data_IF_769238115909
#
_entry.id   IF_769238115909
#
_cell.length_a   1.000
_cell.length_b   1.000
_cell.length_c   1.000
_cell.angle_alpha   90.00
_cell.angle_beta   90.00
_cell.angle_gamma   90.00
#
_symmetry.space_group_name_H-M   'P 1'
#
loop_
_entity.id
_entity.type
_entity.pdbx_description
1 polymer ?
#
# COMPACT_ATOMS: atom_id res chain seq x y z
N UNK A 1 19.81 12.16 0.68
CA UNK A 1 18.73 11.55 1.13
C UNK A 1 17.13 12.21 0.44
N UNK A 2 16.72 11.51 -0.30
CA UNK A 2 15.09 11.61 -0.88
C UNK A 2 13.89 11.67 -0.14
N UNK A 3 13.62 12.64 0.71
CA UNK A 3 12.18 13.13 1.71
C UNK A 3 11.31 12.35 0.89
N UNK A 4 10.93 11.28 1.62
CA UNK A 4 9.39 10.37 1.35
C UNK A 4 8.50 11.12 2.04
N UNK A 5 7.63 12.29 1.84
CA UNK A 5 6.31 12.48 2.53
C UNK A 5 5.34 12.03 2.19
N UNK A 6 4.94 10.77 3.04
CA UNK A 6 3.84 10.55 3.27
C UNK A 6 2.74 10.76 3.63
N UNK A 7 1.29 11.12 3.10
CA UNK A 7 0.37 11.78 3.61
C UNK A 7 -0.71 11.11 3.77
N UNK A 8 -0.77 10.57 4.98
CA UNK A 8 -1.87 9.36 5.44
C UNK A 8 -3.22 10.77 6.15
N UNK A 9 -4.38 10.58 5.79
CA UNK A 9 -5.43 11.27 5.75
C UNK A 9 -6.46 10.10 6.15
N UNK A 10 -6.99 10.47 7.85
CA UNK A 10 -7.90 9.46 8.11
C UNK A 10 -9.08 8.74 7.39
N UNK A 11 -9.16 9.43 6.17
CA UNK A 11 -10.38 8.94 4.90
C UNK A 11 -9.84 8.12 3.72
N UNK A 12 -8.72 8.58 3.03
CA UNK A 12 -7.85 8.91 2.14
C UNK A 12 -6.16 8.17 2.47
N UNK A 13 -6.36 6.76 1.75
CA UNK A 13 -4.80 6.93 1.89
C UNK A 13 -4.52 6.65 0.55
N UNK A 14 -3.09 7.77 0.47
CA UNK A 14 -2.67 8.23 -0.73
C UNK A 14 -1.03 8.59 -0.23
N UNK A 15 -0.38 7.34 -0.80
CA UNK A 15 1.20 7.45 -0.96
C UNK A 15 1.61 9.26 -1.73
N UNK A 16 2.40 9.97 -1.52
CA UNK A 16 2.82 10.65 -2.46
C UNK A 16 4.48 11.00 -1.72
N UNK A 17 5.35 11.07 -3.18
CA UNK A 17 6.85 10.97 -3.15
C UNK A 17 7.05 12.68 -2.99
N UNK A 18 7.77 12.91 -2.59
CA UNK A 18 8.17 14.04 -2.85
C UNK A 18 9.95 14.44 -3.04
N UNK A 19 10.45 15.29 -4.21
CA UNK A 19 11.89 15.86 -4.10
C UNK A 19 11.96 17.10 -3.53
N UNK A 20 12.67 17.30 -2.41
CA UNK A 20 12.77 18.23 -1.31
C UNK A 20 14.18 19.08 -2.46
N UNK A 21 15.19 18.84 -2.93
CA UNK A 21 15.59 19.75 -3.87
C UNK A 21 15.14 20.30 -4.82
N UNK A 22 14.26 19.62 -5.81
CA UNK A 22 13.67 20.18 -6.78
C UNK A 22 11.81 20.58 -6.33
N UNK A 23 11.36 20.42 -5.11
CA UNK A 23 10.27 21.50 -4.50
C UNK A 23 9.21 20.91 -5.62
N UNK A 24 9.44 19.56 -6.22
CA UNK A 24 7.93 18.50 -6.61
C UNK A 24 7.81 17.03 -6.45
N UNK A 25 6.97 16.59 -6.90
CA UNK A 25 6.23 15.53 -6.68
C UNK A 25 7.33 14.84 -7.93
N UNK A 26 7.59 13.48 -7.30
CA UNK A 26 8.13 12.97 -8.25
C UNK A 26 7.09 11.68 -9.12
N UNK A 27 7.56 11.28 -10.33
CA UNK A 27 6.80 10.85 -11.58
C UNK A 27 6.32 9.67 -10.41
N UNK A 28 6.82 9.14 -9.61
CA UNK A 28 5.98 8.30 -9.11
C UNK A 28 5.14 8.39 -8.44
N UNK A 29 4.60 9.34 -7.20
CA UNK A 29 3.48 10.05 -6.81
C UNK A 29 2.28 10.42 -8.31
N UNK A 30 2.74 10.11 -9.38
CA UNK A 30 1.52 10.70 -10.53
C UNK A 30 1.13 9.37 -11.00
N UNK A 31 2.07 8.21 -11.43
CA UNK A 31 1.84 6.76 -11.26
C UNK A 31 0.98 6.28 -10.57
N UNK A 32 1.29 7.00 -9.32
CA UNK A 32 0.43 6.07 -7.62
C UNK A 32 -1.12 6.87 -7.33
N UNK A 33 -1.35 7.52 -8.23
CA UNK A 33 -2.35 8.28 -8.21
C UNK A 33 -3.47 7.63 -8.60
N UNK A 34 -3.12 6.59 -9.88
CA UNK A 34 -4.32 5.80 -10.09
C UNK A 34 -4.40 4.39 -9.25
N UNK A 35 -3.81 3.80 -8.53
CA UNK A 35 -3.91 2.49 -7.96
C UNK A 35 -5.02 3.24 -6.51
N UNK A 36 -6.08 2.66 -6.95
CA UNK A 36 -7.29 2.38 -5.88
C UNK A 36 -7.26 1.67 -4.55
N UNK A 37 -6.22 2.42 -3.91
CA UNK A 37 -5.74 1.72 -2.04
C UNK A 37 -7.23 1.83 -1.64
N UNK A 38 -8.37 3.11 -1.74
CA UNK A 38 -9.21 3.03 -0.86
C UNK A 38 -10.04 1.68 -0.23
N UNK A 39 -9.74 0.81 -1.21
CA UNK A 39 -10.64 -0.58 -1.00
C UNK A 39 -10.28 -1.53 -0.36
N UNK A 40 -8.77 -1.52 -0.37
CA UNK A 40 -8.22 -2.57 -0.28
C UNK A 40 -7.07 -2.86 0.92
N UNK A 41 -6.91 -1.41 1.44
CA UNK A 41 -5.95 -1.58 2.99
C UNK A 41 -6.69 -0.73 4.00
N UNK A 42 -6.05 -1.69 4.94
CA UNK A 42 -6.36 -1.37 6.35
C UNK A 42 -5.11 0.29 6.60
N UNK A 43 -5.68 0.60 7.12
CA UNK A 43 -4.48 1.86 7.78
C UNK A 43 -3.47 1.45 8.31
N UNK A 44 -2.26 1.90 7.11
CA UNK A 44 -0.80 1.67 7.33
C UNK A 44 -0.54 2.44 8.42
N UNK A 45 0.18 0.61 9.37
CA UNK A 45 1.21 1.30 10.59
C UNK A 45 2.34 2.06 10.55
N UNK A 46 3.00 1.05 9.70
CA UNK A 46 4.62 1.60 9.13
C UNK A 46 5.01 1.42 7.83
N UNK A 47 6.06 2.55 7.50
CA UNK A 47 6.34 2.14 5.61
C UNK A 47 8.12 1.72 6.38
N UNK A 48 8.74 1.12 5.54
CA UNK A 48 10.18 0.59 5.74
C UNK A 48 10.48 0.53 4.43
N UNK A 49 11.68 1.24 4.04
CA UNK A 49 12.36 0.98 2.69
C UNK A 49 13.34 -0.24 2.82
N UNK A 50 13.79 -0.94 1.47
CA UNK A 50 14.96 -2.21 1.70
C UNK A 50 16.14 -1.18 1.75
N UNK A 51 17.02 -1.46 2.30
CA UNK A 51 18.24 -0.74 2.20
C UNK A 51 19.00 -1.20 0.93
N UNK A 52 19.11 -2.30 0.74
CA UNK A 52 19.74 -2.45 -0.66
C UNK A 52 19.00 -2.76 -1.96
N UNK A 53 17.63 -2.20 -2.12
CA UNK A 53 16.93 -1.62 -3.28
C UNK A 53 16.25 -0.38 -3.35
N UNK A 54 16.58 0.51 -2.91
CA UNK A 54 16.40 1.88 -3.08
C UNK A 54 14.47 2.10 -3.56
N UNK A 55 14.66 0.87 -4.66
CA UNK A 55 13.20 1.53 -5.07
C UNK A 55 12.40 0.44 -4.66
N UNK A 56 12.04 -0.49 -3.57
CA UNK A 56 11.39 -1.31 -3.01
C UNK A 56 10.98 -0.31 -1.72
N UNK A 57 9.59 -0.19 -1.57
CA UNK A 57 9.03 0.06 -0.24
C UNK A 57 8.04 -1.09 0.07
N UNK A 58 8.09 -0.98 1.55
CA UNK A 58 7.43 -2.31 2.48
C UNK A 58 6.67 -1.02 3.13
N UNK A 59 5.20 -1.46 2.94
CA UNK A 59 4.13 -0.60 3.97
C UNK A 59 3.63 -2.21 4.90
N UNK A 60 3.15 -1.64 6.22
CA UNK A 60 2.25 -2.78 6.79
C UNK A 60 0.87 -2.10 7.36
N UNK A 61 0.22 -3.22 7.31
CA UNK A 61 -1.26 -2.56 8.10
C UNK A 61 -1.01 -3.85 9.24
N UNK A 62 -1.81 -4.39 10.11
CA UNK A 62 -2.06 -5.44 11.27
C UNK A 62 -1.69 -6.91 10.31
N UNK A 63 -1.66 -7.44 9.18
CA UNK A 63 -2.30 -8.60 8.80
C UNK A 63 -1.15 -8.40 7.32
N UNK A 64 -1.15 -7.91 6.58
CA UNK A 64 -0.71 -7.54 5.51
C UNK A 64 0.72 -7.15 5.28
N UNK A 65 1.64 -7.27 4.72
CA UNK A 65 2.58 -6.28 3.85
C UNK A 65 2.20 -6.44 2.52
N UNK A 66 2.20 -4.88 1.95
CA UNK A 66 2.28 -4.39 0.61
C UNK A 66 3.65 -3.89 0.41
N UNK A 67 4.21 -4.53 -0.84
CA UNK A 67 5.68 -4.63 -1.34
C UNK A 67 5.25 -3.87 -2.97
N UNK A 68 5.82 -2.34 -2.76
CA UNK A 68 5.58 -1.21 -4.07
C UNK A 68 7.28 -1.41 -4.40
N UNK A 69 7.15 -1.67 -5.87
CA UNK A 69 8.24 -1.61 -6.55
C UNK A 69 8.42 -0.28 -7.51
N UNK A 70 9.14 0.83 -7.21
CA UNK A 70 9.00 2.09 -8.29
C UNK A 70 9.20 1.69 -9.52
N UNK A 71 10.14 0.84 -10.09
CA UNK A 71 10.27 0.51 -11.56
C UNK A 71 9.73 -0.42 -12.08
N UNK A 72 8.68 -1.47 -11.46
CA UNK A 72 8.35 -2.36 -11.90
C UNK A 72 7.51 -1.88 -12.48
N UNK A 73 6.63 -1.43 -14.39
CA UNK A 73 5.80 -1.11 -14.77
C UNK A 73 4.87 -1.95 -15.08
N UNK A 74 3.52 -2.08 -14.50
CA UNK A 74 2.25 -3.19 -15.69
C UNK A 74 1.41 -2.40 -16.33
N UNK A 75 1.66 -2.87 -17.61
CA UNK A 75 1.17 -2.42 -18.91
C UNK A 75 -0.22 -2.88 -18.33
N UNK A 76 -1.07 -2.30 -18.08
CA UNK A 76 -2.44 -2.65 -18.03
C UNK A 76 -3.15 -2.31 -20.15
N UNK A 77 -3.28 -3.66 -20.20
CA UNK A 77 -4.09 -3.59 -21.79
C UNK A 77 -5.23 -3.06 -20.99
N UNK A 78 -6.26 -1.69 -21.77
CA UNK A 78 -7.30 -1.79 -21.45
C UNK A 78 -8.15 -2.35 -22.36
N UNK A 79 -9.04 -3.83 -22.49
CA UNK A 79 -9.67 -4.54 -23.40
C UNK A 79 -10.45 -3.34 -23.75
N UNK A 80 -10.71 -2.62 -24.94
CA UNK A 80 -11.74 -1.96 -25.28
C UNK A 80 -13.19 -3.03 -25.27
N UNK A 81 -14.10 -2.89 -24.70
CA UNK A 81 -15.19 -2.83 -24.50
C UNK A 81 -15.95 -2.76 -25.94
N UNK A 82 -16.60 -4.09 -26.16
CA UNK A 82 -17.15 -3.98 -27.53
C UNK A 82 -18.08 -3.47 -27.91
N UNK A 83 -17.87 -2.87 -27.78
CA UNK A 83 -19.32 -1.69 -28.29
C UNK A 83 -20.10 -2.39 -29.95
N UNK A 84 -21.16 -2.32 -29.72
CA UNK A 84 -21.88 -2.87 -30.98
C UNK A 84 -21.74 -1.61 -31.90
N UNK A 85 -21.45 -2.14 -32.94
CA UNK A 85 -21.47 -0.67 -33.72
C UNK A 85 -22.72 -1.12 -34.71
N UNK A 86 -23.32 0.61 -34.52
CA UNK A 86 -24.29 0.74 -35.63
C UNK A 86 -23.54 1.56 -36.87
N UNK A 87 -23.79 1.29 -38.26
CA UNK A 87 -23.05 2.30 -39.24
C UNK A 87 -23.01 3.57 -39.55
N UNK A 88 -21.87 4.20 -39.07
CA UNK A 88 -21.30 5.22 -40.65
C UNK A 88 -20.17 5.36 -40.64
N UNK A 89 -19.04 5.57 -41.65
CA UNK A 89 -17.67 6.04 -41.70
C UNK A 89 -17.59 7.74 -41.54
N UNK A 90 -16.12 7.84 -42.29
CA UNK A 90 -15.11 8.15 -41.43
C UNK A 90 -14.46 9.01 -41.60
N UNK A 91 -14.09 9.88 -40.02
CA UNK A 91 -12.51 10.56 -39.78
C UNK A 91 -11.74 10.22 -38.97
N UNK A 92 -10.65 10.07 -39.30
CA UNK A 92 -9.53 9.72 -38.68
C UNK A 92 -8.85 10.59 -37.83
N UNK A 93 -8.77 10.21 -36.31
CA UNK A 93 -8.28 10.86 -35.23
C UNK A 93 -7.55 9.76 -34.44
N UNK A 94 -6.21 10.22 -34.53
CA UNK A 94 -5.18 9.16 -33.83
C UNK A 94 -5.42 8.88 -32.46
N UNK A 95 -6.22 7.40 -32.60
CA UNK A 95 -6.22 6.97 -30.67
C UNK A 95 -5.21 6.78 -30.01
N UNK A 96 -4.59 7.32 -29.50
CA UNK A 96 -3.51 8.06 -28.85
C UNK A 96 -3.63 6.64 -27.91
N UNK A 97 -3.70 5.64 -27.79
CA UNK A 97 -3.80 4.44 -27.03
C UNK A 97 -3.00 4.69 -25.21
N UNK A 98 -3.74 5.15 -24.94
CA UNK A 98 -3.25 5.69 -23.32
C UNK A 98 -2.84 4.60 -22.68
N UNK A 99 -1.72 4.02 -22.54
CA UNK A 99 -1.15 2.72 -21.99
C UNK A 99 -0.75 3.72 -20.39
N UNK A 100 -2.23 3.30 -19.55
CA UNK A 100 -1.99 3.53 -18.15
C UNK A 100 -0.88 2.95 -17.44
N UNK A 101 0.17 2.83 -17.77
CA UNK A 101 1.61 2.80 -16.86
C UNK A 101 0.85 2.21 -14.97
N UNK A 102 0.49 1.49 -14.27
CA UNK A 102 0.09 1.40 -13.38
C UNK A 102 1.68 0.59 -12.37
N UNK A 103 1.63 0.94 -11.01
CA UNK A 103 2.67 0.37 -10.36
C UNK A 103 2.58 -0.92 -9.78
N UNK A 104 3.03 -2.03 -9.77
CA UNK A 104 2.71 -3.01 -8.69
C UNK A 104 3.06 -2.89 -7.73
N UNK A 105 1.90 -3.37 -6.93
CA UNK A 105 1.81 -3.66 -5.65
C UNK A 105 1.03 -4.62 -4.97
N UNK A 106 2.30 -5.63 -4.54
CA UNK A 106 2.23 -6.78 -4.47
C UNK A 106 1.90 -6.90 -2.57
N UNK A 107 1.29 -7.80 -2.57
CA UNK A 107 0.37 -8.39 -1.29
C UNK A 107 0.69 -9.59 -0.02
N UNK A 108 1.08 -9.50 0.73
CA UNK A 108 1.48 -10.89 1.46
C UNK A 108 0.90 -10.67 2.57
N UNK A 109 -0.15 -11.83 2.69
CA UNK A 109 -0.80 -12.34 3.39
C UNK A 109 -0.55 -13.26 4.76
N UNK A 110 0.56 -12.97 5.32
CA UNK A 110 1.53 -13.97 6.18
C UNK A 110 1.04 -13.93 7.46
N UNK A 111 0.85 -12.87 8.22
CA UNK A 111 0.54 -11.98 9.20
C UNK A 111 -0.54 -12.23 10.14
N UNK A 112 -1.05 -12.19 11.25
CA UNK A 112 -2.34 -12.06 11.95
C UNK A 112 -2.33 -10.76 12.50
N UNK A 113 -1.11 -10.44 13.46
CA UNK A 113 -1.48 -9.65 14.51
C UNK A 113 0.42 -9.31 14.37
N UNK A 114 0.50 -8.16 13.48
CA UNK A 114 1.94 -7.76 13.01
C UNK A 114 1.88 -6.46 13.85
N UNK A 115 2.76 -6.10 14.63
CA UNK A 115 2.62 -4.76 15.41
C UNK A 115 3.85 -4.00 14.98
N UNK A 116 5.23 -4.71 14.60
CA UNK A 116 6.26 -3.82 14.01
C UNK A 116 7.23 -4.80 13.31
N UNK A 117 7.58 -3.97 11.94
CA UNK A 117 7.81 -4.59 10.68
C UNK A 117 9.11 -3.29 10.27
N UNK A 118 10.55 -4.31 10.66
CA UNK A 118 11.25 -3.16 10.23
C UNK A 118 12.50 -3.93 10.27
N UNK A 119 13.64 -3.41 9.35
CA UNK A 119 15.20 -3.78 8.89
C UNK A 119 16.14 -3.37 10.63
N UNK A 120 16.18 -4.41 11.03
CA UNK A 120 17.35 -4.67 12.37
C UNK A 120 18.91 -4.52 11.42
N UNK A 121 19.01 -4.44 10.66
CA UNK A 121 20.56 -4.39 9.62
C UNK A 121 20.57 -4.40 8.12
N UNK A 122 21.13 -4.35 7.47
CA UNK A 122 21.27 -4.21 5.98
C UNK A 122 20.83 -5.69 5.39
N UNK A 123 20.91 -6.83 5.79
CA UNK A 123 20.39 -8.32 5.47
C UNK A 123 19.18 -8.85 6.71
N UNK A 124 19.13 -8.38 8.18
CA UNK A 124 17.90 -8.75 8.68
C UNK A 124 16.85 -8.09 8.72
N UNK A 125 16.15 -8.62 9.02
CA UNK A 125 14.69 -8.05 9.09
C UNK A 125 13.82 -8.51 10.11
N UNK A 126 12.91 -7.95 10.77
CA UNK A 126 12.60 -8.22 12.08
C UNK A 126 10.70 -8.38 12.01
N UNK A 127 10.09 -8.74 12.30
CA UNK A 127 8.57 -8.90 11.90
C UNK A 127 8.00 -9.89 13.79
N UNK A 128 7.62 -8.62 14.43
CA UNK A 128 6.80 -8.92 15.56
C UNK A 128 5.55 -8.55 15.46
N UNK A 129 5.03 -10.27 16.06
CA UNK A 129 3.57 -10.50 16.53
C UNK A 129 3.05 -10.62 17.99
N UNK A 130 2.14 -10.48 18.01
CA UNK A 130 1.52 -10.47 19.20
C UNK A 130 0.57 -11.30 19.14
N UNK A 131 0.42 -12.50 20.05
CA UNK A 131 -1.28 -12.77 20.66
C UNK A 131 -1.92 -12.44 21.21
N UNK A 132 -3.04 -11.52 21.03
CA UNK A 132 -3.94 -10.78 21.71
C UNK A 132 -4.49 -11.71 22.55
N UNK A 133 -4.82 -12.80 22.79
CA UNK A 133 -5.36 -13.50 24.21
C UNK A 133 -4.35 -13.52 24.94
N UNK A 134 -2.94 -13.59 24.71
CA UNK A 134 -1.94 -13.48 25.32
C UNK A 134 -1.74 -12.33 26.80
N UNK A 135 -2.24 -11.30 25.59
CA UNK A 135 -2.49 -9.78 26.18
C UNK A 135 -3.80 -9.63 27.74
N UNK A 136 -4.91 -10.29 26.73
CA UNK A 136 -6.26 -10.45 27.63
C UNK A 136 -5.56 -11.38 29.00
N UNK A 137 -5.18 -12.17 29.26
CA UNK A 137 -4.46 -13.11 30.80
C UNK A 137 -3.89 -12.24 31.46
N UNK A 138 -3.17 -10.82 30.92
CA UNK A 138 -2.34 -10.51 32.10
C UNK A 138 -3.00 -8.33 31.76
N UNK A 139 -4.47 -8.52 32.01
CA UNK A 139 -4.94 -7.16 31.87
C UNK A 139 -5.12 -7.09 33.47
N UNK A 140 -5.13 -5.78 34.14
CA UNK A 140 -5.45 -5.41 35.39
C UNK A 140 -6.74 -5.86 35.74
N UNK A 141 -7.09 -6.29 36.78
CA UNK A 141 -8.56 -6.84 37.15
C UNK A 141 -9.16 -6.29 36.99
N UNK A 142 -9.19 -4.42 37.25
CA UNK A 142 -10.13 -3.31 36.86
C UNK A 142 -11.11 -3.62 35.13
N UNK A 143 -10.05 -3.97 34.24
CA UNK A 143 -10.41 -4.69 32.81
C UNK A 143 -11.36 -5.52 32.71
N UNK A 144 -10.38 -6.67 33.60
CA UNK A 144 -11.15 -8.35 33.42
C UNK A 144 -12.80 -8.04 33.75
N UNK A 145 -13.76 -8.05 32.59
CA UNK A 145 -15.59 -8.45 32.72
C UNK A 145 -15.63 -9.80 32.70
N UNK A 146 -15.95 -10.58 34.03
CA UNK A 146 -16.84 -11.68 33.99
C UNK A 146 -18.15 -11.63 33.55
N UNK A 147 -18.17 -12.49 32.24
CA UNK A 147 -19.16 -12.27 31.43
C UNK A 147 -20.24 -13.75 31.47
N UNK A 148 -20.45 -13.85 32.56
CA UNK A 148 -21.22 -14.84 33.51
C UNK A 148 -20.64 -14.63 35.17
N UNK A 149 -22.14 -14.90 35.93
CA UNK A 149 -22.24 -14.69 37.38
C UNK A 149 -22.93 -13.00 37.82
N UNK A 150 -23.84 -13.07 38.27
CA UNK A 150 -24.32 -11.67 38.87
C UNK A 150 -23.64 -11.15 39.45
N UNK A 151 -23.86 -10.01 39.79
CA UNK A 151 -22.71 -9.57 41.15
C UNK A 151 -23.49 -10.05 42.70
#
# INVERSE_FOLDING_TARGET
>A
MECVRIKMGIFLFQIIEYDVIKRQYTSFSEKLSGLDFKSKFYPIKTITFDPRVKSIIILHDDNNLHIVNKEKKIVMKKKKAKIEQKEASPKAVNGIDVTATKVEVHTLKKYKHLVHFEWLSEDEMIAVEVNPLTLFEKLPPAFAQATFGKK
#
